data_IF_521651365492
#
_entry.id   IF_521651365492
#
_cell.length_a   1.000
_cell.length_b   1.000
_cell.length_c   1.000
_cell.angle_alpha   90.00
_cell.angle_beta   90.00
_cell.angle_gamma   90.00
#
_symmetry.space_group_name_H-M   'P 1'
#
loop_
_entity.id
_entity.type
_entity.pdbx_description
1 polymer ?
#
# COMPACT_ATOMS: atom_id res chain seq x y z
N UNK A 1 8.86 56.19 -18.29
CA UNK A 1 9.79 55.40 -17.46
C UNK A 1 9.00 55.09 -16.20
N UNK A 2 8.73 54.04 -17.01
CA UNK A 2 7.97 52.77 -15.34
C UNK A 2 8.95 52.13 -15.39
N UNK A 3 9.53 52.02 -13.94
CA UNK A 3 9.74 51.61 -12.99
C UNK A 3 9.09 50.28 -12.96
N UNK A 4 10.11 49.35 -13.41
CA UNK A 4 9.63 47.81 -13.65
C UNK A 4 9.83 47.58 -11.67
N UNK A 5 9.16 46.06 -10.98
CA UNK A 5 9.11 46.47 -9.62
C UNK A 5 10.56 45.40 -9.35
N UNK A 6 11.20 45.70 -8.20
CA UNK A 6 12.39 44.79 -8.10
C UNK A 6 12.40 43.45 -7.88
N UNK A 7 13.23 42.83 -8.26
CA UNK A 7 13.27 41.42 -8.39
C UNK A 7 13.24 40.62 -6.54
N UNK A 8 11.94 39.77 -6.86
CA UNK A 8 12.01 39.12 -4.88
C UNK A 8 12.81 38.76 -4.80
N UNK A 9 13.55 39.26 -3.87
CA UNK A 9 14.84 38.94 -2.65
C UNK A 9 14.62 37.52 -2.38
N UNK A 10 15.49 36.45 -3.29
CA UNK A 10 15.80 35.17 -3.34
C UNK A 10 16.19 35.14 -1.89
N UNK A 11 15.19 34.38 -0.62
CA UNK A 11 15.26 34.10 0.92
C UNK A 11 16.16 32.82 0.56
N UNK A 12 16.92 32.75 0.99
CA UNK A 12 18.17 31.56 1.13
C UNK A 12 17.35 31.18 2.10
N UNK A 13 18.09 29.76 1.68
CA UNK A 13 17.28 28.81 3.20
C UNK A 13 17.79 29.32 4.58
N UNK A 14 18.90 29.75 4.32
CA UNK A 14 19.58 29.76 6.12
C UNK A 14 18.99 31.52 6.39
N UNK A 15 17.62 32.08 6.06
CA UNK A 15 17.16 32.94 6.79
C UNK A 15 15.36 32.50 7.19
N UNK A 16 15.45 31.77 6.85
CA UNK A 16 14.22 30.91 7.50
C UNK A 16 13.55 31.03 8.48
N UNK A 17 12.61 31.13 9.38
CA UNK A 17 12.35 31.03 10.85
C UNK A 17 12.63 29.21 11.54
N UNK A 18 12.65 28.90 12.22
CA UNK A 18 12.95 27.65 12.99
C UNK A 18 11.51 26.42 12.28
N UNK A 19 10.15 27.19 12.55
CA UNK A 19 9.03 26.24 12.32
C UNK A 19 9.32 26.05 10.58
N UNK A 20 9.60 26.97 10.06
CA UNK A 20 9.43 26.37 8.40
C UNK A 20 10.98 25.64 8.44
N UNK A 21 11.81 25.39 8.65
CA UNK A 21 12.96 24.38 8.86
C UNK A 21 12.37 22.71 9.43
N UNK A 22 11.86 23.00 10.49
CA UNK A 22 10.94 21.62 11.16
C UNK A 22 9.60 21.24 10.35
N UNK A 23 9.06 22.39 9.30
CA UNK A 23 7.92 21.87 8.75
C UNK A 23 8.66 21.41 7.00
N UNK A 24 9.81 21.49 6.69
CA UNK A 24 10.31 20.49 5.98
C UNK A 24 11.04 19.94 5.97
N UNK A 25 11.67 19.83 6.98
CA UNK A 25 11.99 18.60 8.09
C UNK A 25 10.98 17.14 7.79
N UNK A 26 9.93 17.86 8.37
CA UNK A 26 8.78 16.76 8.21
C UNK A 26 8.25 16.06 7.45
N UNK A 27 8.64 17.14 5.82
CA UNK A 27 7.90 16.85 4.79
C UNK A 27 8.83 14.96 4.30
N UNK A 28 10.36 15.05 4.64
CA UNK A 28 11.04 14.32 3.97
C UNK A 28 11.51 13.07 4.58
N UNK A 29 11.46 11.81 3.58
CA UNK A 29 12.07 10.84 4.54
C UNK A 29 13.26 11.15 5.68
N UNK A 30 13.28 9.95 6.55
CA UNK A 30 14.20 9.43 7.25
C UNK A 30 15.58 10.30 6.48
N UNK A 31 16.35 9.63 5.30
CA UNK A 31 16.80 9.45 4.94
C UNK A 31 17.51 10.73 3.71
N UNK A 32 16.42 11.12 3.48
CA UNK A 32 16.69 12.87 3.02
C UNK A 32 16.38 13.87 4.14
N UNK A 33 16.19 13.61 5.54
CA UNK A 33 15.78 14.51 6.34
C UNK A 33 17.59 14.52 6.77
N UNK A 34 18.26 13.36 6.92
CA UNK A 34 19.87 13.41 7.29
C UNK A 34 20.37 13.84 6.48
N UNK A 35 20.47 13.52 4.81
CA UNK A 35 20.79 14.64 3.93
C UNK A 35 21.05 15.81 4.28
N UNK A 36 19.81 16.40 4.06
CA UNK A 36 19.35 17.53 4.58
C UNK A 36 20.14 18.21 5.85
N UNK A 37 20.23 17.57 7.22
CA UNK A 37 20.81 17.98 7.92
C UNK A 37 22.38 17.81 7.47
N UNK A 38 22.82 17.05 7.08
CA UNK A 38 24.31 17.32 6.90
C UNK A 38 24.83 18.25 5.51
N UNK A 39 24.12 18.63 4.80
CA UNK A 39 24.22 20.11 3.81
C UNK A 39 23.69 20.87 4.30
N UNK A 40 23.40 21.49 5.92
CA UNK A 40 23.11 22.57 6.21
C UNK A 40 22.74 23.10 7.81
N UNK A 41 23.71 23.42 8.16
CA UNK A 41 23.91 23.86 9.56
C UNK A 41 22.61 23.90 10.52
N UNK A 42 21.72 24.93 9.74
CA UNK A 42 20.32 25.17 10.77
C UNK A 42 19.51 24.11 10.26
N UNK A 43 19.70 23.36 9.36
CA UNK A 43 18.78 21.82 9.21
C UNK A 43 19.47 21.09 10.49
N UNK A 44 20.40 21.21 10.23
CA UNK A 44 20.73 19.93 11.76
C UNK A 44 20.36 20.12 12.83
N UNK A 45 20.54 21.69 13.41
CA UNK A 45 20.07 22.27 14.45
C UNK A 45 18.59 22.45 14.46
N UNK A 46 17.49 22.08 13.79
CA UNK A 46 16.10 21.86 13.80
C UNK A 46 15.77 20.29 13.17
N UNK A 47 16.67 19.61 13.27
CA UNK A 47 17.07 18.13 12.81
C UNK A 47 16.84 17.32 14.17
N UNK A 48 17.88 17.72 15.21
CA UNK A 48 17.77 17.82 16.83
C UNK A 48 16.44 18.26 18.04
N UNK A 49 16.21 19.47 17.37
CA UNK A 49 15.20 19.77 17.93
C UNK A 49 13.99 18.85 18.50
N UNK A 50 13.73 18.61 20.01
CA UNK A 50 12.55 18.10 20.34
C UNK A 50 11.28 18.41 19.29
N UNK A 51 11.05 19.51 19.08
CA UNK A 51 9.74 20.08 18.41
C UNK A 51 9.52 19.00 17.02
N UNK A 52 10.65 19.05 16.95
CA UNK A 52 10.34 18.21 15.36
C UNK A 52 9.34 17.20 15.32
N UNK A 53 9.43 16.13 16.25
CA UNK A 53 8.26 15.15 16.42
C UNK A 53 7.01 15.84 16.62
N UNK A 54 6.87 17.01 17.24
CA UNK A 54 5.81 17.69 17.02
C UNK A 54 5.06 18.47 15.72
N UNK A 55 5.97 19.02 15.12
CA UNK A 55 5.71 19.52 13.54
C UNK A 55 5.60 17.96 12.76
N UNK A 56 5.81 16.74 12.73
CA UNK A 56 5.65 16.03 12.26
C UNK A 56 3.80 15.52 12.85
N UNK A 57 3.75 15.49 14.13
CA UNK A 57 2.49 15.03 14.27
C UNK A 57 1.52 16.11 13.75
N UNK A 58 1.85 16.97 14.02
CA UNK A 58 0.58 18.19 13.34
C UNK A 58 0.75 17.79 11.95
N UNK A 59 1.50 17.70 11.19
CA UNK A 59 1.26 17.35 9.84
C UNK A 59 0.45 16.44 9.32
N UNK A 60 0.53 15.16 10.16
CA UNK A 60 0.18 14.03 9.82
C UNK A 60 -1.84 14.28 10.73
N UNK A 61 -1.76 15.32 10.76
CA UNK A 61 -3.37 15.39 11.95
C UNK A 61 -3.66 14.94 13.16
N UNK A 62 -1.93 13.80 14.03
CA UNK A 62 -2.39 13.38 14.82
C UNK A 62 -2.74 14.27 16.74
N UNK A 63 -4.05 14.12 17.04
CA UNK A 63 -3.81 14.82 18.42
C UNK A 63 -2.30 14.38 19.16
N UNK A 64 -1.69 15.32 19.91
CA UNK A 64 -0.49 15.57 20.05
C UNK A 64 -0.33 14.47 21.18
N UNK A 65 0.93 14.11 21.41
CA UNK A 65 0.95 13.18 21.69
C UNK A 65 1.20 13.71 23.98
N UNK A 66 0.60 13.40 25.02
CA UNK A 66 0.92 13.76 26.40
C UNK A 66 2.17 14.13 26.02
N UNK A 67 3.38 13.74 26.52
CA UNK A 67 4.92 14.06 26.45
C UNK A 67 4.86 14.79 25.58
N UNK A 68 4.85 15.51 24.75
CA UNK A 68 4.73 16.53 24.06
C UNK A 68 4.49 18.07 24.60
N UNK A 69 3.06 17.88 25.00
CA UNK A 69 2.91 18.75 25.62
C UNK A 69 2.68 19.73 26.44
N UNK A 70 3.35 18.54 27.58
CA UNK A 70 4.60 19.09 28.85
C UNK A 70 5.53 19.76 28.68
N UNK A 71 5.16 21.35 28.39
CA UNK A 71 6.28 22.20 27.79
C UNK A 71 7.48 22.46 28.94
N UNK A 72 8.14 21.56 28.94
CA UNK A 72 9.56 21.59 30.05
C UNK A 72 9.88 20.59 29.99
N UNK A 73 11.21 20.38 29.48
CA UNK A 73 11.93 18.95 29.53
C UNK A 73 11.61 17.76 28.94
N UNK A 74 11.21 17.57 27.67
CA UNK A 74 11.01 16.71 27.24
C UNK A 74 12.16 15.48 26.76
N UNK A 75 13.02 15.02 27.29
CA UNK A 75 13.70 13.82 27.35
C UNK A 75 14.22 13.72 25.96
N UNK A 76 15.28 14.19 25.54
CA UNK A 76 15.64 13.79 23.85
C UNK A 76 15.86 12.86 23.29
N UNK A 77 16.16 11.84 24.49
CA UNK A 77 15.31 10.47 23.40
C UNK A 77 14.23 9.69 23.48
N UNK A 78 13.56 10.02 24.34
CA UNK A 78 11.78 9.97 24.39
C UNK A 78 11.80 10.73 23.03
N UNK A 79 12.40 12.23 23.20
CA UNK A 79 11.76 12.92 21.52
C UNK A 79 11.92 12.16 20.17
N UNK A 80 13.17 11.58 20.24
CA UNK A 80 14.03 10.58 19.44
C UNK A 80 12.90 9.54 19.44
N UNK A 81 12.32 8.67 20.49
CA UNK A 81 11.94 7.35 20.12
C UNK A 81 10.61 7.79 19.63
N UNK A 82 9.53 9.11 20.36
CA UNK A 82 8.46 9.58 19.09
C UNK A 82 8.59 9.92 18.27
N UNK A 83 9.73 10.25 17.33
CA UNK A 83 10.08 10.60 15.88
C UNK A 83 10.32 9.36 15.25
N UNK A 84 10.84 8.54 15.57
CA UNK A 84 11.31 7.03 15.25
C UNK A 84 9.48 6.36 15.21
N UNK A 85 8.90 5.89 16.25
CA UNK A 85 7.68 5.77 15.69
C UNK A 85 6.46 6.65 14.79
N UNK A 86 6.74 7.77 14.79
CA UNK A 86 5.56 8.56 13.75
C UNK A 86 6.18 8.38 12.46
N UNK A 87 7.35 8.21 12.35
CA UNK A 87 7.61 7.99 10.82
C UNK A 87 7.39 6.18 10.87
N UNK A 88 7.55 5.46 11.77
CA UNK A 88 7.28 4.09 11.29
C UNK A 88 5.72 4.09 11.11
N UNK A 89 4.60 4.61 11.92
CA UNK A 89 3.63 4.68 11.45
C UNK A 89 3.49 5.42 10.27
N UNK A 90 3.72 6.60 9.81
CA UNK A 90 3.66 7.25 8.83
C UNK A 90 4.36 6.48 7.30
N UNK A 91 5.07 5.21 7.48
CA UNK A 91 5.47 4.45 6.79
C UNK A 91 4.50 3.26 6.21
N UNK A 92 3.59 2.99 7.38
CA UNK A 92 2.50 1.89 6.98
C UNK A 92 1.20 2.40 6.90
N UNK A 93 1.13 4.48 6.69
CA UNK A 93 -0.04 4.19 5.91
C UNK A 93 -0.06 3.85 4.13
N UNK A 94 -1.62 3.55 4.15
CA UNK A 94 -2.07 3.74 2.39
C UNK A 94 -2.31 1.88 2.43
N UNK A 95 -2.34 1.41 1.06
CA UNK A 95 -2.68 0.02 0.66
C UNK A 95 -1.80 -1.01 0.59
N UNK A 96 -2.15 -2.19 1.06
CA UNK A 96 -1.15 -3.33 1.23
C UNK A 96 -1.83 -4.90 0.97
N UNK A 97 -1.57 -5.54 0.03
CA UNK A 97 -1.95 -6.60 -0.28
C UNK A 97 -1.34 -7.93 0.58
N UNK A 98 -2.36 -8.33 1.09
CA UNK A 98 -2.21 -10.06 1.92
C UNK A 98 -1.29 -10.87 0.83
N UNK A 99 0.02 -11.46 1.33
CA UNK A 99 0.09 -12.82 0.74
C UNK A 99 -0.54 -13.93 0.93
N UNK A 100 -0.49 -15.13 0.05
CA UNK A 100 -0.69 -16.45 0.68
C UNK A 100 -0.02 -16.82 2.13
N UNK A 101 -0.93 -17.04 2.93
CA UNK A 101 -0.44 -18.29 3.52
C UNK A 101 -0.17 -19.28 3.34
N UNK A 102 1.62 -19.62 3.83
CA UNK A 102 1.55 -21.34 3.22
C UNK A 102 0.57 -22.50 3.96
N UNK A 103 -0.06 -22.25 5.34
CA UNK A 103 -0.60 -22.64 6.31
C UNK A 103 -2.12 -22.98 5.55
N UNK A 104 -2.62 -24.15 5.42
CA UNK A 104 -3.69 -24.82 4.96
C UNK A 104 -5.25 -24.61 5.97
N UNK A 105 -4.77 -23.33 6.86
CA UNK A 105 -5.96 -22.65 7.86
C UNK A 105 -7.19 -22.16 6.93
N UNK A 106 -7.88 -22.69 6.94
CA UNK A 106 -9.48 -22.52 6.10
C UNK A 106 -10.45 -21.60 7.44
N UNK A 107 -9.81 -20.38 7.72
CA UNK A 107 -10.63 -19.46 8.20
C UNK A 107 -11.15 -18.19 7.74
N UNK A 108 -12.28 -17.93 7.05
CA UNK A 108 -13.12 -16.64 7.41
C UNK A 108 -12.84 -14.84 7.10
N UNK A 109 -11.24 -14.86 6.55
CA UNK A 109 -11.20 -13.72 6.01
C UNK A 109 -9.83 -13.81 4.98
N UNK A 110 -10.94 -14.31 4.16
CA UNK A 110 -9.85 -13.83 2.48
C UNK A 110 -9.53 -13.14 1.76
N UNK A 111 -9.76 -11.65 2.70
CA UNK A 111 -9.32 -10.19 2.16
C UNK A 111 -7.68 -10.16 1.89
N UNK A 112 -7.93 -9.86 0.68
CA UNK A 112 -6.29 -10.19 -0.11
C UNK A 112 -5.61 -8.64 -0.22
N UNK A 113 -6.43 -7.63 0.18
CA UNK A 113 -6.12 -6.42 0.75
C UNK A 113 -6.28 -5.54 2.21
N UNK A 114 -5.88 -5.09 2.45
CA UNK A 114 -5.40 -4.22 3.91
C UNK A 114 -5.53 -2.76 3.37
N UNK A 115 -6.34 -1.84 4.53
CA UNK A 115 -5.73 -0.46 4.47
C UNK A 115 -5.09 -0.15 5.51
N UNK A 116 -4.59 0.61 5.45
CA UNK A 116 -4.40 1.59 7.26
C UNK A 116 -3.94 2.91 6.96
N UNK A 117 -5.11 3.51 7.84
CA UNK A 117 -5.45 4.82 7.79
C UNK A 117 -5.33 5.26 9.30
N UNK A 118 -5.40 6.59 9.33
CA UNK A 118 -5.28 6.94 10.92
C UNK A 118 -7.10 7.33 11.17
N UNK A 119 -6.62 6.70 12.45
CA UNK A 119 -8.30 6.51 13.13
C UNK A 119 -8.60 8.34 13.89
N UNK A 120 -10.03 7.78 13.97
CA UNK A 120 -10.23 8.75 15.30
C UNK A 120 -9.43 8.48 16.66
N UNK A 121 -8.86 10.06 17.53
CA UNK A 121 -7.90 9.67 18.55
C UNK A 121 -6.43 9.35 18.52
N UNK A 122 -6.03 9.60 17.27
CA UNK A 122 -4.57 9.20 16.96
C UNK A 122 -4.30 7.93 16.93
N UNK A 123 -5.03 7.11 16.39
CA UNK A 123 -4.43 5.83 16.67
C UNK A 123 -4.59 5.38 14.93
N UNK A 124 -3.65 4.41 14.58
CA UNK A 124 -3.46 3.95 13.38
C UNK A 124 -4.21 2.70 13.39
N UNK A 125 -5.24 2.72 12.28
CA UNK A 125 -6.16 1.19 12.28
C UNK A 125 -5.77 0.76 10.90
N UNK A 126 -5.82 -0.96 11.31
CA UNK A 126 -5.77 -1.60 9.75
C UNK A 126 -6.82 -2.42 9.55
N UNK A 127 -7.44 -2.30 8.55
CA UNK A 127 -8.66 -3.02 7.86
C UNK A 127 -9.04 -3.98 6.46
N UNK A 128 -8.29 -4.89 6.70
CA UNK A 128 -9.61 -5.66 5.90
C UNK A 128 -10.42 -5.26 4.85
N UNK A 129 -10.28 -5.17 3.67
CA UNK A 129 -10.89 -5.13 2.79
C UNK A 129 -11.38 -6.11 2.04
N UNK A 130 -12.95 -6.21 1.75
CA UNK A 130 -13.60 -6.90 0.96
C UNK A 130 -14.74 -6.32 0.06
N UNK A 131 -14.97 -7.06 -0.81
CA UNK A 131 -16.04 -6.47 -1.49
C UNK A 131 -17.91 -7.01 -1.22
N UNK A 132 -17.77 -5.30 -1.60
CA UNK A 132 -19.32 -5.63 -0.24
C UNK A 132 -20.55 -6.56 -1.67
N UNK A 133 -21.35 -7.05 -0.95
CA UNK A 133 -22.73 -7.85 -1.66
C UNK A 133 -23.44 -6.54 -2.64
N UNK A 134 -23.21 -5.06 -2.04
CA UNK A 134 -24.28 -4.67 -2.13
C UNK A 134 -23.79 -3.43 -3.14
N UNK A 135 -23.36 -3.36 -4.19
CA UNK A 135 -22.84 -2.34 -5.61
C UNK A 135 -21.48 -1.88 -5.38
N UNK A 136 -21.03 -0.87 -5.36
CA UNK A 136 -19.57 -0.32 -5.57
C UNK A 136 -18.95 0.02 -3.86
N UNK A 137 -19.36 -0.45 -2.81
CA UNK A 137 -19.13 -0.45 -1.65
C UNK A 137 -18.30 -1.77 -1.22
N UNK A 138 -17.34 -0.76 -0.46
CA UNK A 138 -16.43 -1.33 0.20
C UNK A 138 -16.69 -1.54 1.30
N UNK A 139 -16.55 -2.99 2.24
CA UNK A 139 -16.68 -3.49 3.46
C UNK A 139 -15.07 -3.52 4.34
N UNK A 140 -15.10 -2.46 5.15
CA UNK A 140 -14.01 -2.28 6.34
C UNK A 140 -13.97 -3.44 7.57
N UNK A 141 -13.19 -4.18 7.81
CA UNK A 141 -13.14 -5.27 9.01
C UNK A 141 -11.76 -4.83 9.75
N UNK A 142 -11.68 -4.17 10.89
CA UNK A 142 -10.68 -3.72 11.58
C UNK A 142 -10.03 -4.87 12.39
N UNK A 143 -8.61 -5.24 12.10
CA UNK A 143 -7.83 -6.66 12.80
C UNK A 143 -6.53 -6.40 13.45
N UNK A 144 -5.97 -4.64 13.38
CA UNK A 144 -4.91 -4.14 14.43
C UNK A 144 -5.51 -2.65 14.00
N UNK A 145 -4.99 -2.51 15.65
CA UNK A 145 -4.74 -0.93 15.75
C UNK A 145 -3.59 -0.69 16.40
N UNK A 146 -2.23 0.40 15.90
CA UNK A 146 -1.50 0.90 16.24
C UNK A 146 -1.62 1.92 17.00
N UNK A 147 -0.79 2.49 18.00
CA UNK A 147 -0.51 3.85 18.63
C UNK A 147 0.61 3.61 19.05
N UNK A 148 1.05 5.46 19.99
CA UNK A 148 2.22 5.40 20.10
C UNK A 148 1.94 5.38 21.99
N UNK A 149 2.64 4.74 22.91
CA UNK A 149 2.24 5.00 23.97
C UNK A 149 3.37 6.18 24.74
N UNK A 150 3.05 5.75 26.06
CA UNK A 150 3.43 7.48 26.94
C UNK A 150 4.70 7.08 27.15
N UNK A 151 5.98 6.10 26.77
CA UNK A 151 7.25 5.66 26.51
C UNK A 151 7.82 6.20 25.26
N UNK A 152 6.95 6.70 24.24
CA UNK A 152 7.57 7.06 22.92
C UNK A 152 6.90 5.82 22.08
N UNK A 153 6.61 4.51 22.37
CA UNK A 153 7.30 3.37 21.37
C UNK A 153 5.78 2.73 20.90
N UNK A 154 5.82 2.24 19.48
CA UNK A 154 4.56 1.66 18.97
C UNK A 154 3.87 0.42 19.66
N UNK A 155 2.74 0.58 20.13
CA UNK A 155 2.17 -0.62 20.59
C UNK A 155 1.18 -0.88 19.33
N UNK A 156 0.52 -2.19 19.22
CA UNK A 156 -0.15 -2.76 18.28
C UNK A 156 -0.93 -3.84 18.81
N UNK A 157 -2.50 -3.55 19.06
CA UNK A 157 -3.10 -4.41 19.48
C UNK A 157 -4.49 -5.42 18.33
N UNK A 158 -4.44 -6.54 18.25
CA UNK A 158 -5.66 -7.18 17.36
C UNK A 158 -6.96 -6.24 18.09
N UNK A 159 -7.93 -6.31 17.12
CA UNK A 159 -9.19 -6.38 17.11
C UNK A 159 -10.02 -7.91 17.21
N UNK A 160 -10.62 -8.10 18.27
CA UNK A 160 -11.20 -9.01 19.03
C UNK A 160 -10.50 -10.31 18.98
N UNK A 161 -9.10 -10.02 19.59
CA UNK A 161 -8.27 -10.89 20.11
C UNK A 161 -7.87 -10.62 20.97
N UNK A 162 -7.81 -11.11 22.39
CA UNK A 162 -6.82 -10.71 23.73
C UNK A 162 -5.78 -11.24 23.47
N UNK A 163 -5.01 -10.05 22.90
CA UNK A 163 -3.15 -10.02 22.74
C UNK A 163 -2.72 -9.49 21.75
N UNK A 164 -1.06 -8.68 22.60
CA UNK A 164 -0.74 -7.87 21.62
C UNK A 164 0.38 -8.65 19.93
N UNK A 165 -0.07 -7.49 19.28
CA UNK A 165 0.46 -8.19 17.91
C UNK A 165 1.73 -7.31 17.97
N UNK A 166 2.80 -7.41 17.21
CA UNK A 166 4.09 -7.24 16.03
C UNK A 166 3.43 -6.59 14.84
N UNK A 167 4.37 -5.80 14.07
CA UNK A 167 4.04 -5.29 12.69
C UNK A 167 5.77 -5.21 12.63
N UNK A 168 6.22 -6.08 11.88
CA UNK A 168 7.44 -6.16 11.83
C UNK A 168 7.84 -5.81 9.85
N UNK A 169 8.67 -4.74 9.88
CA UNK A 169 9.01 -4.63 8.16
C UNK A 169 10.13 -5.35 8.10
N UNK A 170 9.56 -6.10 6.54
CA UNK A 170 10.40 -6.80 6.26
C UNK A 170 11.19 -6.14 4.75
N UNK A 171 12.10 -5.21 5.05
CA UNK A 171 12.65 -4.54 3.54
C UNK A 171 11.53 -2.89 3.61
N UNK A 172 11.37 -2.59 2.92
CA UNK A 172 10.61 -1.11 2.58
C UNK A 172 9.54 -1.43 2.41
N UNK A 173 8.94 -2.34 1.56
CA UNK A 173 7.67 -2.30 1.17
C UNK A 173 7.17 -4.26 1.39
N UNK A 174 7.65 -5.00 2.68
CA UNK A 174 6.86 -5.69 3.19
C UNK A 174 6.79 -5.80 4.69
N UNK A 175 5.81 -5.77 4.97
CA UNK A 175 5.22 -6.19 6.39
C UNK A 175 5.10 -7.61 6.83
N UNK A 176 5.03 -7.99 7.72
CA UNK A 176 4.91 -9.51 8.54
C UNK A 176 4.09 -8.99 10.19
N UNK A 177 3.12 -9.21 10.08
CA UNK A 177 1.97 -8.99 11.63
C UNK A 177 1.63 -10.40 12.27
N UNK A 178 2.47 -10.61 13.36
CA UNK A 178 2.38 -11.69 14.35
C UNK A 178 1.73 -11.30 15.81
N UNK A 179 1.45 -12.52 16.65
CA UNK A 179 1.49 -12.30 17.93
C UNK A 179 2.52 -12.05 18.30
N UNK A 180 2.66 -10.90 19.02
CA UNK A 180 3.85 -10.75 20.20
C UNK A 180 3.77 -11.39 20.38
N UNK A 181 5.63 -11.89 21.21
CA UNK A 181 5.96 -12.81 21.86
C UNK A 181 5.93 -12.15 23.31
N UNK A 182 5.16 -13.36 24.60
CA UNK A 182 4.96 -13.18 25.59
C UNK A 182 6.69 -12.94 26.09
N UNK A 183 7.00 -11.64 26.52
CA UNK A 183 8.88 -11.12 26.58
C UNK A 183 8.43 -11.73 28.53
N UNK A 184 8.91 -13.17 28.62
CA UNK A 184 9.52 -13.91 29.99
C UNK A 184 10.62 -12.84 29.80
N UNK A 185 10.37 -12.13 31.16
CA UNK A 185 10.97 -11.40 32.34
C UNK A 185 12.25 -12.16 32.49
N UNK A 186 13.24 -11.41 33.04
CA UNK A 186 14.79 -11.94 33.41
C UNK A 186 15.24 -12.62 32.41
N UNK A 187 16.64 -12.27 31.94
CA UNK A 187 17.96 -11.64 32.96
C UNK A 187 18.92 -10.00 32.10
N UNK A 188 19.42 -9.38 32.93
CA UNK A 188 20.47 -8.39 33.04
C UNK A 188 21.57 -9.07 32.31
N UNK A 189 22.40 -8.39 31.50
CA UNK A 189 24.08 -8.86 31.85
C UNK A 189 24.54 -7.77 31.03
N UNK A 190 25.09 -6.70 31.48
CA UNK A 190 26.57 -6.14 31.52
C UNK A 190 26.53 -5.82 29.91
N UNK A 191 27.28 -4.21 29.89
CA UNK A 191 28.19 -3.66 29.05
C UNK A 191 29.36 -4.49 28.66
N UNK A 192 29.99 -4.68 27.85
CA UNK A 192 31.10 -4.38 27.71
C UNK A 192 31.57 -3.78 26.12
N UNK A 193 32.77 -3.10 25.93
CA UNK A 193 33.13 -1.83 25.27
C UNK A 193 33.99 -2.36 23.92
N UNK A 194 34.07 -1.46 23.39
CA UNK A 194 34.44 -1.13 22.09
C UNK A 194 35.75 -2.43 21.30
N UNK A 195 35.23 -2.55 20.18
CA UNK A 195 36.90 -2.82 19.16
C UNK A 195 36.36 -3.50 17.75
N UNK A 196 36.93 -2.36 16.94
CA UNK A 196 36.89 -2.45 15.42
C UNK A 196 37.57 -3.48 14.89
N UNK A 197 37.53 -4.21 13.69
CA UNK A 197 38.11 -5.90 13.43
C UNK A 197 38.98 -5.97 12.86
N UNK A 198 39.09 -6.98 12.22
CA UNK A 198 39.56 -7.26 11.16
C UNK A 198 39.38 -8.53 10.32
N UNK A 199 38.70 -8.55 9.26
CA UNK A 199 38.69 -9.37 7.95
C UNK A 199 39.42 -10.92 7.69
N UNK A 200 38.69 -12.16 7.92
CA UNK A 200 38.99 -12.94 7.08
C UNK A 200 37.78 -14.04 6.96
N UNK A 201 37.38 -13.73 5.32
CA UNK A 201 37.40 -14.65 4.24
C UNK A 201 36.62 -15.36 4.47
N UNK A 202 35.83 -16.25 3.62
CA UNK A 202 35.02 -17.32 2.63
C UNK A 202 35.49 -18.54 3.64
N UNK A 203 34.65 -19.19 4.11
CA UNK A 203 34.15 -20.76 4.19
C UNK A 203 33.58 -21.78 5.17
N UNK A 204 32.01 -21.07 4.94
CA UNK A 204 31.21 -21.90 5.57
C UNK A 204 29.49 -21.91 4.66
N UNK A 205 30.24 -21.59 3.37
CA UNK A 205 29.09 -22.22 2.05
C UNK A 205 29.43 -23.45 1.38
N UNK A 206 29.53 -23.83 1.78
CA UNK A 206 29.49 -25.61 0.78
C UNK A 206 29.35 -26.99 1.70
N UNK A 207 28.07 -27.51 1.74
CA UNK A 207 27.74 -29.07 1.60
C UNK A 207 28.13 -29.36 3.14
N UNK A 208 27.07 -30.50 3.51
CA UNK A 208 27.37 -31.66 4.02
C UNK A 208 25.81 -31.96 4.55
N UNK A 209 24.76 -32.58 3.22
CA UNK A 209 24.31 -34.05 3.65
C UNK A 209 24.01 -34.70 4.96
N UNK A 210 23.09 -34.78 6.30
CA UNK A 210 22.84 -35.67 6.94
C UNK A 210 23.37 -36.60 6.35
N UNK A 211 23.23 -37.47 8.05
CA UNK A 211 22.98 -37.77 9.02
C UNK A 211 22.87 -38.08 10.72
N UNK A 212 22.78 -38.17 11.90
CA UNK A 212 22.94 -38.81 13.23
C UNK A 212 22.71 -38.38 14.04
N UNK A 213 21.60 -39.02 15.06
CA UNK A 213 21.48 -38.95 16.21
C UNK A 213 21.88 -37.90 17.13
N UNK A 214 20.77 -37.71 17.55
CA UNK A 214 20.82 -36.20 18.95
C UNK A 214 19.37 -35.94 19.24
N UNK A 215 18.68 -36.64 19.91
CA UNK A 215 17.57 -36.07 20.54
C UNK A 215 17.54 -35.37 21.64
N UNK A 216 17.24 -34.28 21.69
CA UNK A 216 16.70 -33.47 22.88
C UNK A 216 15.54 -33.05 22.50
N UNK A 217 14.57 -34.07 23.51
CA UNK A 217 12.95 -33.69 23.60
C UNK A 217 12.67 -32.36 24.01
N UNK A 218 12.23 -31.41 23.28
CA UNK A 218 11.47 -29.83 23.48
C UNK A 218 10.29 -30.93 24.13
N UNK A 219 10.15 -30.29 25.59
CA UNK A 219 8.98 -30.97 26.47
C UNK A 219 7.46 -30.19 25.65
N UNK A 220 6.82 -31.20 25.27
CA UNK A 220 5.49 -30.71 24.85
C UNK A 220 4.42 -30.49 26.35
N UNK A 221 4.72 -29.32 26.94
CA UNK A 221 3.85 -29.00 27.69
C UNK A 221 3.34 -27.57 27.70
N UNK A 222 2.56 -27.28 28.00
CA UNK A 222 2.00 -25.92 28.01
C UNK A 222 1.65 -25.16 27.14
N UNK A 223 1.37 -25.81 25.55
CA UNK A 223 0.48 -25.09 24.96
C UNK A 223 -1.21 -25.07 25.33
N UNK A 224 -1.31 -24.20 25.98
CA UNK A 224 -2.74 -23.25 26.22
C UNK A 224 -3.10 -23.33 24.49
N UNK A 225 -4.26 -23.94 25.03
CA UNK A 225 -5.05 -23.91 22.97
C UNK A 225 -5.57 -22.30 23.25
N UNK A 226 -4.77 -21.31 22.68
CA UNK A 226 -5.31 -20.06 22.22
C UNK A 226 -5.63 -20.18 21.34
N UNK A 227 -6.39 -19.67 20.36
CA UNK A 227 -6.67 -19.92 18.63
C UNK A 227 -5.69 -18.11 18.60
N UNK A 228 -4.29 -18.41 18.99
CA UNK A 228 -3.34 -17.94 17.93
C UNK A 228 -3.41 -17.16 16.99
N UNK A 229 -3.09 -16.33 16.20
CA UNK A 229 -3.09 -15.11 14.99
C UNK A 229 -1.71 -15.85 14.36
N UNK A 230 -1.85 -16.41 12.82
CA UNK A 230 -0.57 -17.25 12.21
C UNK A 230 0.11 -15.31 12.00
N UNK A 231 1.23 -16.03 11.55
CA UNK A 231 1.91 -14.42 10.75
C UNK A 231 1.35 -14.29 9.37
N UNK A 232 0.95 -13.11 9.40
CA UNK A 232 0.40 -12.79 8.27
C UNK A 232 1.35 -11.49 7.16
N UNK A 233 1.56 -11.74 6.12
CA UNK A 233 2.65 -11.24 5.16
C UNK A 233 1.79 -10.74 4.37
N UNK A 234 2.17 -9.09 4.57
CA UNK A 234 1.77 -7.51 3.53
C UNK A 234 2.49 -7.37 2.88
N UNK A 235 2.35 -6.54 1.16
CA UNK A 235 3.38 -5.79 0.64
C UNK A 235 2.46 -4.69 0.06
N UNK A 236 3.26 -3.58 0.08
CA UNK A 236 3.13 -2.49 -0.21
C UNK A 236 2.62 -2.44 -1.55
N UNK A 237 1.30 -1.27 -1.61
CA UNK A 237 0.86 -1.50 -3.29
C UNK A 237 1.86 0.14 -3.20
N UNK A 238 2.77 0.25 -3.81
CA UNK A 238 2.99 1.89 -3.81
C UNK A 238 2.39 2.71 -4.53
N UNK A 239 1.77 2.25 -6.12
CA UNK A 239 1.58 3.08 -7.15
C UNK A 239 0.05 2.93 -7.00
N UNK A 240 -0.40 2.97 -5.75
CA UNK A 240 -2.16 2.87 -5.61
C UNK A 240 -3.21 4.44 -6.17
N UNK A 241 -2.69 5.35 -6.72
CA UNK A 241 -3.43 6.27 -7.22
C UNK A 241 -2.74 6.36 -8.40
N UNK A 242 -3.28 7.19 -9.88
CA UNK A 242 -2.99 7.61 -10.64
C UNK A 242 -2.33 8.57 -10.64
N UNK A 243 -1.62 8.94 -11.77
CA UNK A 243 -0.75 10.50 -11.93
C UNK A 243 -0.86 10.62 -13.12
N UNK A 244 -0.18 12.11 -13.76
CA UNK A 244 -0.65 12.81 -14.87
C UNK A 244 -0.22 12.01 -16.15
N UNK A 245 1.45 11.17 -15.47
CA UNK A 245 1.85 10.53 -16.54
C UNK A 245 1.59 9.08 -16.58
N UNK A 246 0.87 8.14 -15.76
CA UNK A 246 0.16 7.29 -15.69
C UNK A 246 -1.25 7.07 -15.28
N UNK A 247 -2.21 7.50 -16.65
CA UNK A 247 -3.35 8.07 -15.55
C UNK A 247 -4.12 6.74 -15.13
N UNK A 248 -3.87 5.24 -16.07
CA UNK A 248 -4.10 4.57 -15.11
C UNK A 248 -4.18 3.64 -14.49
N UNK A 249 -2.83 4.09 -13.42
CA UNK A 249 -2.05 2.86 -12.25
C UNK A 249 -3.10 3.20 -11.64
N UNK A 250 -3.15 2.43 -10.91
CA UNK A 250 -4.01 2.64 -9.59
C UNK A 250 -4.11 1.07 -8.90
N UNK A 251 -4.89 1.00 -7.79
CA UNK A 251 -6.05 0.41 -7.45
C UNK A 251 -7.13 0.59 -7.60
N UNK A 252 -7.98 -0.26 -8.27
CA UNK A 252 -9.46 0.44 -9.05
C UNK A 252 -10.12 -1.46 -8.29
N UNK A 253 -11.76 -0.19 -8.23
CA UNK A 253 -12.79 -1.20 -8.16
C UNK A 253 -13.97 -1.39 -9.23
N UNK A 254 -14.53 -2.53 -9.28
CA UNK A 254 -15.12 -2.62 -10.77
C UNK A 254 -16.66 -3.75 -10.26
N UNK A 255 -17.61 -3.55 -11.18
CA UNK A 255 -18.37 -4.82 -10.68
C UNK A 255 -18.19 -5.60 -12.53
N UNK A 256 -18.11 -7.18 -12.43
CA UNK A 256 -17.88 -8.01 -12.90
C UNK A 256 -19.22 -8.07 -13.31
N UNK A 257 -18.94 -9.37 -15.00
CA UNK A 257 -19.71 -10.12 -15.55
C UNK A 257 -20.74 -10.99 -14.56
N UNK A 258 -19.94 -11.03 -13.95
CA UNK A 258 -20.51 -12.12 -12.52
C UNK A 258 -21.57 -11.26 -11.19
N UNK A 259 -21.86 -9.87 -11.86
CA UNK A 259 -22.40 -8.67 -10.97
C UNK A 259 -21.56 -8.76 -9.56
N UNK A 260 -20.32 -8.95 -9.75
CA UNK A 260 -19.53 -8.95 -8.27
C UNK A 260 -18.88 -7.71 -8.16
N UNK A 261 -18.54 -7.01 -7.15
CA UNK A 261 -17.45 -6.09 -7.02
C UNK A 261 -16.25 -7.01 -6.66
N UNK A 262 -15.24 -6.41 -7.85
CA UNK A 262 -13.69 -7.12 -7.60
C UNK A 262 -12.64 -5.82 -7.92
N UNK A 263 -12.12 -6.08 -7.30
CA UNK A 263 -10.55 -5.60 -7.38
C UNK A 263 -9.19 -5.80 -8.28
N UNK A 264 -9.13 -4.45 -8.87
CA UNK A 264 -8.22 -4.75 -10.40
C UNK A 264 -7.12 -3.64 -9.83
N UNK A 265 -5.74 -4.42 -10.36
CA UNK A 265 -4.54 -3.91 -9.93
C UNK A 265 -3.91 -3.58 -11.55
N UNK A 266 -3.63 -2.25 -11.85
CA UNK A 266 -3.31 -1.48 -13.05
C UNK A 266 -1.79 -0.79 -12.55
N UNK A 267 -0.84 -1.48 -13.86
CA UNK A 267 0.79 -1.30 -13.03
C UNK A 267 1.69 -1.03 -14.50
N UNK A 268 2.25 -0.18 -14.64
CA UNK A 268 3.41 0.25 -15.41
C UNK A 268 4.49 -0.65 -15.33
N UNK A 269 4.63 -0.97 -16.45
CA UNK A 269 6.26 -2.05 -16.58
C UNK A 269 7.13 -0.50 -16.96
N UNK A 270 8.48 -1.02 -16.75
CA UNK A 270 9.93 -0.36 -17.08
C UNK A 270 9.89 -0.36 -18.56
N UNK A 271 9.15 -1.24 -19.28
CA UNK A 271 9.39 -0.87 -20.90
C UNK A 271 8.20 -0.13 -21.59
N UNK A 272 7.73 0.19 -20.51
CA UNK A 272 6.76 1.63 -20.39
C UNK A 272 4.95 0.48 -21.32
N UNK A 273 5.11 -0.22 -21.11
CA UNK A 273 3.73 -1.54 -21.17
C UNK A 273 2.92 -1.45 -19.78
N UNK A 274 1.64 -1.79 -20.04
CA UNK A 274 0.36 -2.00 -19.07
C UNK A 274 0.21 -3.00 -19.02
N UNK A 275 -0.01 -3.52 -17.14
CA UNK A 275 -0.85 -5.08 -17.29
C UNK A 275 -1.69 -4.80 -15.66
N UNK A 276 -2.96 -5.11 -15.99
CA UNK A 276 -4.12 -5.33 -15.18
C UNK A 276 -4.43 -7.10 -14.95
N UNK A 277 -4.28 -6.80 -13.50
CA UNK A 277 -4.68 -7.89 -12.48
C UNK A 277 -5.52 -7.68 -11.87
N UNK A 278 -6.78 -9.09 -11.70
CA UNK A 278 -7.39 -8.88 -10.37
C UNK A 278 -6.81 -9.23 -9.69
N UNK A 279 -7.30 -8.48 -8.23
CA UNK A 279 -7.20 -8.66 -6.91
C UNK A 279 -7.65 -9.68 -6.40
N UNK A 280 -8.04 -10.99 -6.04
CA UNK A 280 -9.24 -11.84 -5.98
C UNK A 280 -8.99 -12.03 -4.69
N UNK A 281 -10.18 -12.65 -4.15
CA UNK A 281 -11.01 -12.76 -2.57
C UNK A 281 -11.47 -14.00 -2.77
N UNK A 282 -12.19 -14.43 -3.92
CA UNK A 282 -13.27 -15.19 -3.68
C UNK A 282 -13.32 -16.70 -3.99
N UNK A 283 -12.11 -17.19 -4.33
CA UNK A 283 -12.01 -18.38 -4.75
C UNK A 283 -10.65 -19.34 -4.21
N UNK A 284 -10.78 -19.98 -2.93
CA UNK A 284 -9.43 -20.46 -2.30
C UNK A 284 -8.87 -21.79 -3.17
N UNK A 285 -8.52 -21.45 -4.53
CA UNK A 285 -7.45 -21.64 -5.15
C UNK A 285 -6.93 -20.90 -5.79
N UNK A 286 -5.39 -20.70 -5.36
CA UNK A 286 -4.46 -19.90 -5.53
C UNK A 286 -4.53 -18.67 -5.48
N UNK A 287 -4.36 -17.40 -4.26
CA UNK A 287 -4.31 -16.22 -4.60
C UNK A 287 -2.89 -16.16 -5.17
N UNK A 288 -3.45 -15.83 -6.48
CA UNK A 288 -2.75 -15.45 -7.60
C UNK A 288 -3.19 -14.79 -8.28
N UNK A 289 -2.58 -13.50 -8.84
CA UNK A 289 -2.98 -12.68 -9.35
C UNK A 289 -3.53 -12.94 -10.77
N UNK A 290 -5.02 -12.86 -11.37
CA UNK A 290 -5.42 -13.42 -12.66
C UNK A 290 -4.81 -12.27 -13.55
N UNK A 291 -4.38 -12.65 -14.44
CA UNK A 291 -4.69 -11.26 -15.58
C UNK A 291 -5.59 -11.24 -16.26
N UNK A 292 -5.38 -10.00 -16.55
CA UNK A 292 -6.86 -9.48 -17.36
C UNK A 292 -6.31 -8.96 -18.68
N UNK A 293 -5.89 -7.82 -18.57
CA UNK A 293 -5.26 -7.64 -19.97
C UNK A 293 -3.57 -6.88 -20.09
N UNK A 294 -3.35 -6.69 -21.15
CA UNK A 294 -1.89 -5.91 -20.98
C UNK A 294 -1.92 -5.28 -22.33
N UNK A 295 -0.71 -4.43 -22.59
CA UNK A 295 -0.51 -3.87 -23.93
C UNK A 295 1.14 -3.36 -23.58
N UNK A 296 1.57 -3.50 -24.36
CA UNK A 296 3.24 -3.09 -24.57
C UNK A 296 2.72 -1.57 -25.51
N UNK A 297 2.08 -1.19 -26.09
CA UNK A 297 2.54 0.05 -26.56
C UNK A 297 0.55 1.18 -26.02
N UNK A 298 1.31 1.91 -24.92
CA UNK A 298 0.58 2.85 -24.62
C UNK A 298 0.57 4.46 -24.93
N UNK A 299 0.23 4.64 -26.24
CA UNK A 299 0.05 5.24 -26.93
C UNK A 299 -1.85 5.56 -26.95
N UNK A 300 -2.32 6.65 -26.05
CA UNK A 300 -3.52 6.41 -26.53
C UNK A 300 -4.06 7.59 -28.07
N UNK A 301 -5.02 7.10 -28.65
CA UNK A 301 -6.18 7.56 -29.32
C UNK A 301 -6.26 8.83 -28.43
N UNK A 302 -6.62 9.89 -29.18
CA UNK A 302 -7.01 11.02 -28.56
C UNK A 302 -8.18 11.38 -29.84
N UNK A 303 -9.21 12.54 -29.39
CA UNK A 303 -9.74 13.26 -30.26
C UNK A 303 -9.62 13.95 -31.24
N UNK A 304 -10.36 13.67 -32.37
CA UNK A 304 -11.37 13.13 -32.82
C UNK A 304 -11.29 11.95 -33.02
N UNK A 305 -12.38 11.01 -32.40
CA UNK A 305 -12.27 9.65 -32.90
C UNK A 305 -12.78 8.98 -33.87
N UNK A 306 -12.35 7.85 -34.66
CA UNK A 306 -12.61 7.18 -36.18
C UNK A 306 -14.41 6.90 -35.57
N UNK A 307 -15.01 6.90 -36.79
CA UNK A 307 -16.60 6.32 -36.28
C UNK A 307 -16.55 4.77 -35.92
N UNK A 308 -15.37 3.75 -36.59
CA UNK A 308 -14.97 2.58 -35.78
C UNK A 308 -15.39 2.27 -34.23
N UNK A 309 -14.36 3.82 -33.77
CA UNK A 309 -14.34 3.54 -32.07
C UNK A 309 -15.74 4.16 -31.58
N UNK A 310 -16.20 4.79 -32.01
CA UNK A 310 -17.65 5.57 -31.65
C UNK A 310 -18.29 4.36 -31.80
N UNK A 311 -18.66 3.75 -32.41
CA UNK A 311 -19.12 2.61 -32.73
C UNK A 311 -19.08 1.61 -31.53
N UNK A 312 -17.70 1.26 -31.69
CA UNK A 312 -17.16 0.08 -30.86
C UNK A 312 -17.60 0.44 -28.88
N UNK A 313 -17.89 1.95 -28.71
CA UNK A 313 -18.31 2.47 -27.29
C UNK A 313 -19.63 2.38 -27.14
N UNK A 314 -20.46 3.17 -28.49
CA UNK A 314 -21.94 3.22 -28.37
C UNK A 314 -22.57 2.23 -27.99
N UNK A 315 -22.15 1.12 -28.99
CA UNK A 315 -23.04 -0.20 -28.95
C UNK A 315 -22.85 -0.92 -27.72
N UNK A 316 -22.04 -0.71 -26.53
CA UNK A 316 -21.69 -1.52 -25.53
C UNK A 316 -22.51 -1.27 -24.31
N UNK A 317 -22.94 -2.34 -23.39
CA UNK A 317 -23.73 -1.97 -22.08
C UNK A 317 -23.07 -1.79 -20.52
N UNK A 318 -22.56 -0.91 -20.42
CA UNK A 318 -22.03 -0.79 -19.32
C UNK A 318 -22.77 -1.84 -17.73
N UNK A 319 -21.76 -2.60 -17.12
CA UNK A 319 -22.39 -3.46 -16.51
C UNK A 319 -22.31 -3.02 -14.90
N UNK A 320 -23.70 -3.11 -14.50
CA UNK A 320 -24.13 -2.09 -13.57
C UNK A 320 -23.97 -3.07 -12.32
N UNK A 321 -24.03 -2.50 -11.00
CA UNK A 321 -24.60 -3.47 -9.66
C UNK A 321 -26.05 -3.37 -9.30
N UNK A 322 -26.42 -4.27 -9.11
CA UNK A 322 -27.75 -4.82 -8.39
C UNK A 322 -29.02 -3.58 -8.09
N UNK A 323 -28.10 -2.63 -7.59
CA UNK A 323 -29.06 -1.51 -6.51
C UNK A 323 -28.31 -0.14 -7.51
N UNK A 324 -27.70 -0.19 -8.63
CA UNK A 324 -27.46 1.07 -9.12
C UNK A 324 -29.15 1.55 -9.86
N UNK A 325 -29.68 2.75 -9.07
CA UNK A 325 -30.64 3.71 -9.18
C UNK A 325 -30.66 3.87 -11.15
N UNK A 326 -31.03 3.57 -12.33
CA UNK A 326 -30.79 3.74 -13.44
C UNK A 326 -30.66 5.43 -14.09
N UNK A 327 -30.12 6.16 -13.22
CA UNK A 327 -30.32 7.40 -13.57
C UNK A 327 -29.15 8.12 -14.05
N UNK A 328 -27.67 7.18 -14.55
CA UNK A 328 -26.51 7.50 -14.44
C UNK A 328 -26.57 6.71 -15.99
N UNK A 329 -26.89 6.40 -16.80
CA UNK A 329 -27.45 6.50 -18.39
C UNK A 329 -27.15 7.33 -19.24
N UNK A 330 -25.90 8.41 -18.89
CA UNK A 330 -25.69 9.05 -19.74
C UNK A 330 -24.11 8.43 -20.56
N UNK A 331 -23.58 8.28 -21.85
CA UNK A 331 -22.66 8.13 -22.51
C UNK A 331 -21.23 8.43 -21.70
N UNK A 332 -20.53 8.20 -21.12
CA UNK A 332 -19.64 8.89 -20.58
C UNK A 332 -18.53 9.24 -21.32
N UNK A 333 -18.55 10.68 -21.03
CA UNK A 333 -17.60 11.71 -22.01
C UNK A 333 -16.13 10.66 -22.33
N UNK A 334 -15.53 10.42 -23.09
CA UNK A 334 -14.66 9.73 -23.56
C UNK A 334 -13.38 10.56 -23.93
N UNK A 335 -12.66 10.31 -22.81
CA UNK A 335 -11.34 11.66 -23.36
C UNK A 335 -9.94 10.80 -24.46
N UNK A 336 -9.99 9.64 -23.96
CA UNK A 336 -8.88 8.77 -24.95
C UNK A 336 -9.32 7.21 -24.36
N UNK A 337 -8.51 6.65 -25.85
CA UNK A 337 -9.16 5.64 -26.45
C UNK A 337 -7.56 4.59 -25.97
N UNK A 338 -7.48 3.55 -25.13
CA UNK A 338 -6.32 2.72 -25.69
C UNK A 338 -6.97 1.66 -26.31
N UNK A 339 -5.55 0.61 -26.99
CA UNK A 339 -6.18 -0.20 -27.60
C UNK A 339 -5.23 -1.46 -26.15
N UNK A 340 -6.03 -2.59 -25.86
CA UNK A 340 -5.48 -3.86 -25.35
C UNK A 340 -5.61 -5.39 -25.47
N UNK A 341 -4.91 -6.27 -25.26
CA UNK A 341 -4.96 -7.87 -25.34
C UNK A 341 -5.38 -8.11 -24.21
N UNK A 342 -6.40 -9.25 -23.71
CA UNK A 342 -6.83 -10.07 -23.14
C UNK A 342 -5.88 -10.94 -23.03
N UNK A 343 -5.84 -11.17 -21.26
CA UNK A 343 -4.48 -12.37 -21.10
C UNK A 343 -4.56 -13.44 -21.02
N UNK A 344 -5.31 -14.25 -21.73
CA UNK A 344 -5.65 -15.19 -21.77
C UNK A 344 -4.84 -16.46 -21.57
N UNK A 345 -3.55 -15.91 -21.98
CA UNK A 345 -2.18 -16.85 -22.80
C UNK A 345 -1.19 -17.10 -21.44
N UNK A 346 -1.26 -16.31 -20.02
CA UNK A 346 -0.24 -16.34 -19.49
C UNK A 346 0.06 -17.42 -17.96
N UNK A 347 -0.71 -18.00 -18.54
CA UNK A 347 -1.08 -18.89 -17.29
C UNK A 347 -0.19 -20.46 -17.40
N UNK A 348 0.10 -21.46 -18.99
CA UNK A 348 0.60 -22.74 -19.07
C UNK A 348 2.13 -22.51 -19.53
N UNK A 349 2.98 -23.21 -18.45
CA UNK A 349 4.20 -23.58 -19.05
C UNK A 349 4.45 -24.90 -19.64
N UNK A 350 3.20 -25.27 -19.76
CA UNK A 350 3.24 -26.59 -20.67
C UNK A 350 2.68 -27.07 -21.84
N UNK A 351 2.59 -26.05 -22.23
CA UNK A 351 2.06 -26.13 -23.84
C UNK A 351 2.76 -25.93 -24.77
N UNK A 352 3.38 -26.46 -25.09
CA UNK A 352 5.08 -26.52 -26.38
C UNK A 352 4.14 -26.76 -27.70
N UNK A 353 3.29 -25.76 -28.27
CA UNK A 353 2.94 -26.15 -29.37
C UNK A 353 2.75 -23.93 -30.04
N UNK A 354 2.69 -24.21 -31.47
CA UNK A 354 2.92 -23.02 -32.03
C UNK A 354 2.05 -22.06 -31.64
N UNK A 355 2.58 -20.71 -31.57
CA UNK A 355 1.66 -19.67 -30.98
C UNK A 355 0.83 -18.87 -32.52
N UNK A 356 0.11 -19.96 -33.03
CA UNK A 356 -1.33 -19.05 -34.22
C UNK A 356 -2.02 -18.72 -33.35
N UNK A 357 -2.08 -16.92 -33.67
CA UNK A 357 -3.01 -16.64 -33.92
C UNK A 357 -4.77 -16.45 -32.99
N UNK A 358 -4.72 -17.59 -32.55
CA UNK A 358 -6.40 -17.37 -31.79
C UNK A 358 -6.58 -17.38 -30.40
N UNK A 359 -6.04 -17.00 -29.32
CA UNK A 359 -5.50 -16.45 -28.06
C UNK A 359 -5.84 -14.78 -27.51
N UNK A 360 -5.09 -14.32 -28.68
CA UNK A 360 -5.49 -12.99 -28.12
C UNK A 360 -6.71 -12.05 -28.18
N UNK A 361 -7.47 -12.08 -27.39
CA UNK A 361 -8.85 -10.91 -27.63
C UNK A 361 -8.58 -9.55 -27.51
N UNK A 362 -9.03 -9.01 -28.84
CA UNK A 362 -8.73 -7.43 -28.92
C UNK A 362 -9.32 -6.78 -27.82
N UNK A 363 -8.93 -5.50 -27.50
CA UNK A 363 -10.30 -4.88 -26.44
C UNK A 363 -9.22 -3.51 -26.16
N UNK A 364 -10.55 -2.77 -25.81
CA UNK A 364 -10.18 -1.08 -25.89
C UNK A 364 -10.45 -0.46 -24.05
N UNK A 365 -9.40 0.44 -23.85
CA UNK A 365 -9.93 1.22 -22.27
C UNK A 365 -10.41 2.83 -23.24
N UNK A 366 -11.44 3.28 -21.91
CA UNK A 366 -11.99 4.05 -23.04
C UNK A 366 -11.93 4.85 -21.34
N UNK A 367 -11.28 5.70 -21.30
CA UNK A 367 -10.70 6.94 -20.45
C UNK A 367 -11.31 7.87 -20.18
N UNK A 368 -11.85 8.42 -19.17
CA UNK A 368 -13.03 9.06 -19.15
C UNK A 368 -12.53 10.74 -18.72
N UNK A 369 -13.85 11.54 -18.84
CA UNK A 369 -13.00 12.59 -18.29
C UNK A 369 -12.66 13.33 -17.01
N UNK A 370 -13.41 11.91 -16.24
CA UNK A 370 -13.36 12.42 -14.93
C UNK A 370 -12.57 11.66 -14.31
N UNK A 371 -11.42 11.11 -15.25
CA UNK A 371 -10.26 10.09 -14.47
C UNK A 371 -10.46 8.86 -14.57
N UNK A 372 -11.70 8.44 -14.44
CA UNK A 372 -11.71 6.96 -14.39
C UNK A 372 -12.24 6.18 -15.77
N UNK A 373 -11.79 5.14 -15.69
CA UNK A 373 -12.30 4.43 -17.11
C UNK A 373 -12.86 3.02 -16.92
N UNK A 374 -13.16 2.73 -18.36
CA UNK A 374 -13.78 1.20 -18.58
C UNK A 374 -13.33 0.75 -19.54
N UNK A 375 -13.16 -0.55 -19.22
CA UNK A 375 -12.67 -1.70 -20.48
C UNK A 375 -13.56 -2.68 -20.87
N UNK A 376 -13.33 -2.90 -22.29
CA UNK A 376 -13.82 -4.21 -22.64
C UNK A 376 -13.43 -5.13 -24.03
N UNK A 377 -13.79 -6.58 -24.21
CA UNK A 377 -13.01 -6.81 -25.26
C UNK A 377 -13.90 -6.92 -26.28
N UNK A 378 -13.36 -7.15 -27.88
CA UNK A 378 -13.97 -7.38 -29.53
C UNK A 378 -15.36 -8.54 -29.26
N UNK A 379 -14.86 -9.77 -28.28
CA UNK A 379 -15.79 -10.26 -28.03
C UNK A 379 -17.46 -10.34 -26.75
N UNK A 380 -17.27 -9.20 -26.03
CA UNK A 380 -18.21 -9.15 -25.31
C UNK A 380 -18.64 -7.28 -25.54
N UNK A 381 -20.11 -8.11 -25.36
CA UNK A 381 -20.89 -6.35 -25.32
C UNK A 381 -20.58 -5.50 -24.39
N UNK A 382 -20.37 -5.54 -22.97
CA UNK A 382 -20.09 -5.20 -21.83
C UNK A 382 -19.04 -4.12 -21.96
N UNK A 383 -19.01 -3.16 -21.03
CA UNK A 383 -17.81 -2.34 -20.63
C UNK A 383 -18.18 -2.74 -19.07
N UNK A 384 -16.77 -3.03 -18.12
CA UNK A 384 -16.53 -3.08 -16.77
C UNK A 384 -16.17 -1.87 -16.35
N UNK A 385 -16.83 -0.85 -15.98
CA UNK A 385 -16.31 0.73 -15.45
C UNK A 385 -15.52 0.34 -14.05
N UNK A 386 -14.36 0.77 -14.07
CA UNK A 386 -13.10 0.95 -12.73
C UNK A 386 -13.69 2.55 -12.58
N UNK A 387 -13.76 2.19 -10.86
CA UNK A 387 -13.42 3.26 -10.34
C UNK A 387 -12.42 3.22 -9.12
N UNK A 388 -12.05 4.64 -8.71
CA UNK A 388 -11.01 4.61 -7.20
C UNK A 388 -11.56 3.73 -6.67
N UNK A 389 -10.41 2.96 -5.56
CA UNK A 389 -10.77 2.41 -4.28
C UNK A 389 -10.48 3.32 -3.33
N UNK A 390 -9.34 4.03 -3.20
CA UNK A 390 -8.91 5.51 -2.59
C UNK A 390 -8.79 6.70 -3.17
N UNK A 391 -9.07 8.03 -2.48
CA UNK A 391 -8.30 8.71 -2.58
C UNK A 391 -8.32 9.80 -1.69
N UNK A 392 -6.65 10.29 -2.07
CA UNK A 392 -6.34 11.22 -0.82
C UNK A 392 -6.29 10.05 0.42
N UNK A 393 -5.86 9.55 -0.02
CA UNK A 393 -5.28 8.53 1.76
C UNK A 393 -6.64 7.81 1.99
N UNK A 394 -8.10 8.11 1.52
CA UNK A 394 -9.09 7.69 2.36
C UNK A 394 -9.72 6.43 1.55
N UNK A 395 -9.97 5.49 1.90
CA UNK A 395 -10.93 4.75 1.17
C UNK A 395 -12.79 5.01 0.67
N UNK A 396 -13.00 4.84 -0.57
CA UNK A 396 -13.89 5.15 -1.45
C UNK A 396 -15.24 4.49 -1.32
N UNK A 397 -16.19 4.79 -0.78
CA UNK A 397 -17.07 3.95 -0.30
C UNK A 397 -17.30 3.20 0.48
N UNK A 398 -16.96 3.01 1.48
CA UNK A 398 -16.52 2.35 2.72
C UNK A 398 -17.70 2.18 3.54
N UNK A 399 -18.53 1.31 3.80
CA UNK A 399 -19.22 0.21 4.79
C UNK A 399 -18.46 0.42 6.30
N UNK A 400 -18.66 1.18 6.93
CA UNK A 400 -18.18 0.77 8.49
C UNK A 400 -19.21 -0.01 9.46
#
# INVERSE_FOLDING_TARGET
>A
METLPAAAAGTVLEDLPEDALLSILALLSPPDAAAAACACRRLAAAASSPSLPLALALRLGLPLPRPLLAGGDADPAAAARILRSLHRLRRLLGLWRRLPSTSVSRSASSSSLAAFEWAPRGTLAASLLAPSPHGLAVAKSPFVTLSIDESGDTVAAAVGEDGPVCVNFVGNNHIVVEPAAASSGEDDDEALERGSPPEVVYMHFANRRSPGAGSRKRSKQGRRRGRGMEAEHFVRIADAEPTEARPLQGLWKGISESRTLEFYLVTYDDIGGITCRQVSDTRGQTSGFTPIFWTINTTFIEQPFSEKELDHYSGREHIQGVNSDHSGTENRAVSRILCIHSSYDVVDPHLSAPLDDMRNVEGRIWLYEDGTFGFGFAGSNSIIDLKHVSSNGCILDALH
#
